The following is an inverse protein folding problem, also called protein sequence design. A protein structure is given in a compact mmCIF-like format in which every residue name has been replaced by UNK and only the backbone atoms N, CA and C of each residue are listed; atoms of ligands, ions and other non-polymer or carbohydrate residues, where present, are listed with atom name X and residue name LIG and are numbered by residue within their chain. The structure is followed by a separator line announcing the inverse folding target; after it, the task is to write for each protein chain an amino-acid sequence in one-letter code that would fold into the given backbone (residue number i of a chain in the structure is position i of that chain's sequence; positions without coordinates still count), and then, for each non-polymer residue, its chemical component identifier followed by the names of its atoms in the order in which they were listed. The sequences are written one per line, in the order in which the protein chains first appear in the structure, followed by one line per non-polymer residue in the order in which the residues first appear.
data_IF_893868716295
#
_entry.id   IF_893868716295
#
_cell.length_a   1.000
_cell.length_b   1.000
_cell.length_c   1.000
_cell.angle_alpha   90.00
_cell.angle_beta   90.00
_cell.angle_gamma   90.00
#
_symmetry.space_group_name_H-M   'P 1'
#
loop_
_entity.id
_entity.type
_entity.pdbx_description
1 polymer ?
#
# COMPACT_ATOMS: atom_id res chain seq x y z
N UNK A 1 -4.94 -19.46 -1.63
CA UNK A 1 -5.28 -18.31 -0.44
C UNK A 1 -3.66 -17.86 -0.23
N UNK A 2 -3.61 -16.90 -0.68
CA UNK A 2 -1.75 -16.49 0.03
C UNK A 2 -2.31 -15.86 1.29
N UNK A 3 -1.85 -16.29 2.69
CA UNK A 3 -2.11 -15.58 3.62
C UNK A 3 -1.05 -14.03 3.85
N UNK A 4 -2.06 -13.41 3.37
CA UNK A 4 -1.03 -11.70 3.94
C UNK A 4 -0.21 -11.99 4.98
N UNK A 5 0.51 -11.47 5.30
CA UNK A 5 0.80 -11.22 6.76
C UNK A 5 1.39 -9.63 6.95
N UNK A 6 1.11 -9.11 8.28
CA UNK A 6 1.35 -7.51 8.02
C UNK A 6 2.54 -6.97 7.79
N UNK A 7 3.42 -8.01 8.03
CA UNK A 7 5.03 -7.60 7.46
C UNK A 7 5.06 -7.29 5.97
N UNK A 8 4.50 -8.16 5.22
CA UNK A 8 4.58 -8.27 3.83
C UNK A 8 4.32 -6.44 3.50
N UNK A 9 3.38 -6.05 3.64
CA UNK A 9 2.92 -4.31 3.67
C UNK A 9 4.32 -3.82 4.69
N UNK A 10 4.54 -3.92 5.52
CA UNK A 10 5.31 -3.06 6.38
C UNK A 10 6.73 -2.93 6.14
N UNK A 11 7.43 -3.71 5.43
CA UNK A 11 8.65 -4.56 4.95
C UNK A 11 9.07 -4.72 3.86
N UNK A 12 8.15 -5.55 3.06
CA UNK A 12 8.93 -6.09 1.99
C UNK A 12 8.15 -5.13 0.86
N UNK A 13 9.20 -4.84 -0.16
CA UNK A 13 8.98 -3.54 -1.34
C UNK A 13 8.68 -2.37 -0.42
N UNK A 14 9.03 -1.67 0.63
CA UNK A 14 8.71 -0.42 1.34
C UNK A 14 10.55 0.00 1.50
N UNK A 15 10.65 1.16 1.21
CA UNK A 15 12.16 1.63 1.80
C UNK A 15 11.80 2.51 2.85
N UNK A 16 10.14 3.25 3.26
CA UNK A 16 10.58 3.94 4.73
C UNK A 16 8.70 4.46 4.49
N UNK A 17 8.71 4.33 5.75
CA UNK A 17 7.25 4.57 6.18
C UNK A 17 7.60 5.61 7.11
N UNK A 18 6.78 7.32 6.47
CA UNK A 18 7.26 8.19 7.89
C UNK A 18 6.04 7.94 8.67
N UNK A 19 6.75 8.03 10.01
CA UNK A 19 5.56 7.84 11.16
C UNK A 19 5.11 6.96 10.71
N UNK A 20 6.35 5.48 11.12
CA UNK A 20 5.92 4.33 11.33
C UNK A 20 4.61 4.05 12.29
N UNK A 21 4.95 4.59 13.37
CA UNK A 21 3.92 3.85 15.22
C UNK A 21 2.48 4.74 14.01
N UNK A 22 2.25 5.66 13.42
CA UNK A 22 0.58 5.95 13.14
C UNK A 22 0.23 5.43 12.28
N UNK A 23 0.98 5.17 11.24
CA UNK A 23 0.69 3.79 10.42
C UNK A 23 -0.03 2.52 11.27
N UNK A 24 0.81 2.00 11.52
CA UNK A 24 0.88 1.14 12.53
C UNK A 24 -0.56 0.99 12.74
N UNK A 25 -0.72 2.29 13.68
CA UNK A 25 -2.02 2.01 15.04
C UNK A 25 -3.52 2.27 14.40
N UNK A 26 -3.05 2.82 12.71
CA UNK A 26 -4.66 2.80 11.80
C UNK A 26 -4.65 1.89 10.74
N UNK A 27 -3.60 0.91 10.87
CA UNK A 27 -3.60 -0.21 10.31
C UNK A 27 -4.63 -1.32 11.36
N UNK A 28 -4.40 -1.05 12.13
CA UNK A 28 -4.73 -1.82 13.84
C UNK A 28 -5.79 -1.81 13.97
N UNK A 29 -6.27 -0.21 13.73
CA UNK A 29 -7.85 0.50 14.35
C UNK A 29 -8.68 -0.05 13.96
N UNK A 30 -9.18 -1.27 12.87
CA UNK A 30 -10.25 -1.55 12.45
C UNK A 30 -10.62 -0.79 11.29
N UNK A 31 -10.97 0.39 11.22
CA UNK A 31 -11.43 1.43 10.13
C UNK A 31 -10.48 1.32 8.83
N UNK A 32 -11.10 0.85 7.79
CA UNK A 32 -10.74 1.29 6.93
C UNK A 32 -9.97 2.62 6.10
N UNK A 33 -8.81 2.50 6.21
CA UNK A 33 -8.17 3.74 5.81
C UNK A 33 -8.59 3.63 4.08
N UNK A 34 -8.43 5.10 3.81
CA UNK A 34 -8.45 5.33 2.24
C UNK A 34 -6.97 5.92 2.13
N UNK A 35 -6.60 5.29 0.44
CA UNK A 35 -5.39 5.20 0.46
C UNK A 35 -5.08 5.97 -0.74
N UNK A 36 -4.25 6.53 -1.29
CA UNK A 36 -4.12 7.55 -2.40
C UNK A 36 -2.66 7.13 -3.04
N UNK A 37 -2.75 7.19 -4.45
CA UNK A 37 -1.63 7.21 -5.09
C UNK A 37 -2.16 8.04 -6.31
N UNK A 38 -1.27 9.06 -6.59
CA UNK A 38 -1.30 9.82 -8.01
C UNK A 38 0.18 9.17 -8.71
N UNK A 39 -0.85 9.34 -10.11
CA UNK A 39 -0.21 9.42 -11.46
C UNK A 39 -0.10 11.05 -12.36
N UNK A 40 0.73 11.21 -12.66
CA UNK A 40 0.57 12.24 -13.89
C UNK A 40 -0.02 11.57 -14.92
N UNK A 41 -0.74 12.64 -15.92
CA UNK A 41 -1.54 11.91 -16.95
C UNK A 41 -0.62 12.45 -18.04
N UNK A 42 0.92 12.98 -17.94
CA UNK A 42 1.36 13.56 -19.06
C UNK A 42 1.73 12.56 -19.95
N UNK A 43 2.04 11.03 -19.85
CA UNK A 43 2.37 9.79 -20.88
C UNK A 43 0.94 9.00 -20.60
N UNK A 44 0.48 8.59 -21.66
CA UNK A 44 -0.53 7.67 -21.51
C UNK A 44 -0.43 6.15 -20.82
N UNK A 45 0.94 5.95 -21.21
CA UNK A 45 1.29 4.56 -20.62
C UNK A 45 2.04 4.33 -19.40
N UNK A 46 1.30 3.24 -18.72
CA UNK A 46 2.11 2.72 -17.51
C UNK A 46 3.04 1.66 -17.92
N UNK A 47 4.24 1.96 -17.35
CA UNK A 47 4.84 0.61 -17.29
C UNK A 47 5.50 -0.12 -15.87
N UNK A 48 6.02 -1.28 -15.99
CA UNK A 48 6.32 -2.02 -15.00
C UNK A 48 6.83 -1.07 -13.78
N UNK A 49 7.34 -0.08 -13.56
CA UNK A 49 7.98 0.60 -12.31
C UNK A 49 6.94 0.82 -11.60
N UNK A 50 5.24 1.22 -12.36
CA UNK A 50 4.27 2.12 -11.84
C UNK A 50 3.58 0.85 -11.01
N UNK A 51 3.86 -0.87 -11.11
CA UNK A 51 3.55 -1.85 -10.75
C UNK A 51 3.87 -2.16 -8.64
N UNK A 52 4.84 -1.65 -8.72
CA UNK A 52 5.56 -1.83 -7.19
C UNK A 52 4.27 -0.62 -6.51
N UNK A 53 4.01 0.33 -6.73
CA UNK A 53 3.35 1.04 -5.83
C UNK A 53 1.38 0.21 -5.94
N UNK A 54 1.49 -0.06 -7.02
CA UNK A 54 -0.09 -0.52 -7.38
C UNK A 54 -0.54 -1.80 -6.65
N UNK A 55 1.10 -2.74 -6.57
CA UNK A 55 1.12 -3.89 -6.33
C UNK A 55 0.92 -3.71 -4.22
N UNK A 56 1.18 -2.49 -3.48
CA UNK A 56 1.24 -2.41 -2.55
C UNK A 56 -0.13 -1.84 -2.00
N UNK A 57 -0.87 -1.15 -2.87
CA UNK A 57 -2.24 -0.66 -2.57
C UNK A 57 -2.96 -1.99 -2.22
N UNK A 58 -2.93 -3.21 -3.59
CA UNK A 58 -3.63 -4.16 -3.48
C UNK A 58 -3.45 -5.16 -2.46
N UNK A 59 -2.49 -5.05 -1.83
CA UNK A 59 -2.16 -5.99 -0.61
C UNK A 59 -2.78 -5.19 0.34
N UNK A 60 -2.44 -3.76 0.86
CA UNK A 60 -3.67 -3.30 1.47
C UNK A 60 -5.18 -3.08 0.89
N UNK A 61 -5.09 -3.23 0.33
CA UNK A 61 -7.27 -3.62 0.03
C UNK A 61 -7.01 -5.38 0.21
N UNK A 62 -6.58 -5.80 0.16
CA UNK A 62 -6.44 -7.38 0.61
C UNK A 62 -6.46 -7.15 2.19
N UNK A 63 -6.38 -6.58 2.62
CA UNK A 63 -6.14 -6.08 4.26
C UNK A 63 -7.51 -5.55 4.56
N UNK A 64 -8.34 -4.96 3.40
CA UNK A 64 -9.99 -3.95 3.39
C UNK A 64 -9.99 -2.56 3.60
N UNK A 65 -8.58 -1.92 3.54
CA UNK A 65 -9.06 -0.99 3.00
C UNK A 65 -8.85 -0.45 1.42
N UNK A 66 -9.19 1.17 1.27
CA UNK A 66 -9.55 1.01 -0.12
C UNK A 66 -9.25 2.45 -0.69
#
# INVERSE_FOLDING_TARGET
MTLLSRNDVLRRGVEEIIVEKEFIERLDSGKPMRLKMGFDPSAPDIHMGHAVGLRKLRQLQELGHK
#
